data_IF_710757858149
#
_entry.id   IF_710757858149
#
_cell.length_a   1.000
_cell.length_b   1.000
_cell.length_c   1.000
_cell.angle_alpha   90.00
_cell.angle_beta   90.00
_cell.angle_gamma   90.00
#
_symmetry.space_group_name_H-M   'P 1'
#
loop_
_entity.id
_entity.type
_entity.pdbx_description
1 polymer ?
#
# COMPACT_ATOMS: atom_id res chain seq x y z
N UNK A 1 2.60 24.57 9.81
CA UNK A 1 3.58 23.24 10.71
C UNK A 1 3.84 21.59 10.06
N UNK A 2 5.10 22.31 9.51
CA UNK A 2 5.36 20.92 8.83
C UNK A 2 5.86 19.84 9.36
N UNK A 3 5.43 18.69 9.63
CA UNK A 3 5.21 17.66 10.61
C UNK A 3 6.74 16.78 9.99
N UNK A 4 7.86 16.63 11.17
CA UNK A 4 8.74 15.69 10.26
C UNK A 4 8.47 14.37 10.55
N UNK A 5 7.86 13.58 9.59
CA UNK A 5 7.57 12.47 9.26
C UNK A 5 9.12 11.89 9.41
N UNK A 6 9.77 11.19 9.91
CA UNK A 6 11.16 10.79 10.37
C UNK A 6 10.87 9.68 8.68
N UNK A 7 11.38 9.52 7.97
CA UNK A 7 11.43 8.44 6.93
C UNK A 7 11.58 6.95 7.22
N UNK A 8 10.66 6.02 7.06
CA UNK A 8 10.77 4.85 7.33
C UNK A 8 12.39 4.07 6.71
N UNK A 9 12.97 3.68 7.73
CA UNK A 9 14.45 3.07 6.93
C UNK A 9 14.40 2.56 5.46
N UNK A 10 13.60 2.07 5.04
CA UNK A 10 13.73 1.81 3.42
C UNK A 10 13.03 2.72 2.14
N UNK A 11 12.81 3.88 2.87
CA UNK A 11 12.43 4.73 1.87
C UNK A 11 13.24 5.48 0.75
N UNK A 12 14.81 5.00 0.98
CA UNK A 12 15.94 5.81 0.20
C UNK A 12 16.56 4.93 -0.89
N UNK A 13 16.41 3.92 -1.76
CA UNK A 13 16.87 3.64 -2.52
C UNK A 13 15.67 2.44 -3.67
N UNK A 14 13.86 3.22 -4.25
CA UNK A 14 13.22 2.52 -4.67
C UNK A 14 14.00 2.51 -6.21
N UNK A 15 13.89 1.18 -7.16
CA UNK A 15 14.56 1.12 -8.44
C UNK A 15 13.62 2.10 -9.46
N UNK A 16 14.35 2.27 -10.24
CA UNK A 16 14.04 3.21 -11.25
C UNK A 16 12.96 2.62 -11.93
N UNK A 17 11.67 3.41 -11.65
CA UNK A 17 10.49 3.52 -12.53
C UNK A 17 9.50 4.07 -13.61
N UNK A 18 8.94 3.44 -14.14
CA UNK A 18 8.22 4.66 -15.78
C UNK A 18 7.06 4.98 -15.32
N UNK A 19 6.72 4.89 -14.28
CA UNK A 19 5.78 5.33 -13.65
C UNK A 19 5.21 6.83 -13.25
N UNK A 20 4.32 7.01 -13.57
CA UNK A 20 3.97 8.93 -13.26
C UNK A 20 2.90 9.02 -11.85
N UNK A 21 3.45 9.20 -10.83
CA UNK A 21 2.60 9.19 -9.66
C UNK A 21 2.03 10.17 -9.34
N UNK A 22 0.39 10.59 -8.71
CA UNK A 22 0.39 11.90 -8.14
C UNK A 22 0.98 12.60 -7.79
N UNK A 23 1.38 11.81 -6.77
CA UNK A 23 2.52 12.44 -5.21
C UNK A 23 3.83 12.22 -5.60
N UNK A 24 5.18 13.48 -5.19
CA UNK A 24 6.36 12.97 -5.06
C UNK A 24 6.91 11.78 -3.21
N UNK A 25 5.70 11.57 -2.78
CA UNK A 25 5.39 11.01 -1.48
C UNK A 25 5.90 9.88 -1.62
N UNK A 26 7.07 9.38 -1.08
CA UNK A 26 7.25 7.81 -1.28
C UNK A 26 6.59 7.08 -0.33
N UNK A 27 6.14 5.75 -0.96
CA UNK A 27 5.04 4.71 0.00
C UNK A 27 5.50 3.67 0.16
N UNK A 28 5.46 2.28 0.83
CA UNK A 28 6.28 1.13 0.83
C UNK A 28 5.79 0.80 -0.24
N UNK A 29 6.45 -0.18 -0.80
CA UNK A 29 5.88 -1.13 -2.55
C UNK A 29 5.21 -2.16 -1.79
N UNK A 30 3.52 -2.49 -2.37
CA UNK A 30 2.94 -3.70 -1.65
C UNK A 30 3.32 -4.88 -2.50
N UNK A 31 3.26 -5.80 -1.98
CA UNK A 31 3.34 -7.29 -2.30
C UNK A 31 1.95 -7.66 -3.06
N UNK A 32 1.06 -8.16 -1.76
CA UNK A 32 0.09 -8.53 -1.62
C UNK A 32 -0.93 -7.70 -0.78
N UNK A 33 -2.39 -8.45 -1.19
CA UNK A 33 -3.41 -7.87 -0.31
C UNK A 33 -4.48 -8.90 0.04
N UNK A 34 -5.19 -9.20 1.40
CA UNK A 34 -5.96 -10.10 1.42
C UNK A 34 -7.17 -9.33 2.76
N UNK A 35 -8.30 -9.83 2.89
CA UNK A 35 -9.20 -9.07 3.66
C UNK A 35 -9.12 -7.26 3.96
N UNK A 36 -8.71 -7.38 5.22
CA UNK A 36 -7.74 -6.19 5.53
C UNK A 36 -6.21 -5.41 5.30
N UNK A 37 -5.99 -6.45 5.41
CA UNK A 37 -4.60 -6.71 5.54
C UNK A 37 -3.67 -6.50 4.18
N UNK A 38 -2.62 -5.50 4.09
CA UNK A 38 -1.64 -5.68 2.95
C UNK A 38 -0.23 -5.94 4.07
N UNK A 39 0.55 -6.04 2.60
CA UNK A 39 1.55 -6.41 2.92
C UNK A 39 2.56 -6.04 2.01
N UNK A 40 3.48 -5.45 2.76
CA UNK A 40 4.54 -4.78 1.88
C UNK A 40 5.56 -5.62 1.36
N UNK A 41 6.37 -5.48 0.14
CA UNK A 41 7.44 -6.22 0.08
C UNK A 41 8.81 -6.21 0.97
N UNK A 42 9.00 -5.46 2.15
CA UNK A 42 10.18 -5.97 2.83
C UNK A 42 9.41 -6.54 4.33
N UNK A 43 7.83 -6.76 3.92
CA UNK A 43 7.57 -7.94 5.11
C UNK A 43 6.68 -7.23 5.80
N UNK A 44 6.06 -6.24 6.00
CA UNK A 44 5.43 -5.06 7.00
C UNK A 44 4.19 -5.74 6.66
N UNK A 45 3.53 -5.37 7.53
CA UNK A 45 1.82 -5.84 7.42
C UNK A 45 1.08 -4.79 8.39
N UNK A 46 0.17 -4.27 7.65
CA UNK A 46 -0.96 -2.58 7.52
C UNK A 46 -2.25 -3.38 7.55
N UNK A 47 -3.07 -2.91 8.45
CA UNK A 47 -3.96 -2.51 7.94
C UNK A 47 -4.73 -1.65 7.22
N UNK A 48 -5.56 -1.74 6.01
CA UNK A 48 -6.20 -1.29 5.24
C UNK A 48 -8.00 -0.85 5.87
N UNK A 49 -7.69 0.04 7.00
CA UNK A 49 -8.65 1.56 7.63
C UNK A 49 -9.33 1.92 6.51
N UNK A 50 -8.84 2.76 5.53
CA UNK A 50 -9.34 3.42 4.90
C UNK A 50 -10.10 2.50 3.74
N UNK A 51 -9.98 1.40 3.48
CA UNK A 51 -10.77 0.50 2.26
C UNK A 51 -9.80 1.24 0.84
N UNK A 52 -9.04 1.61 0.91
CA UNK A 52 -7.53 2.18 -0.06
C UNK A 52 -8.62 3.40 -0.38
N UNK A 53 -9.05 3.79 -1.54
CA UNK A 53 -9.88 4.63 -1.75
C UNK A 53 -11.11 4.87 -1.62
N UNK A 54 -11.46 4.59 -0.63
CA UNK A 54 -12.23 3.92 -0.24
C UNK A 54 -13.60 2.78 -1.00
N UNK A 55 -12.46 2.32 -1.76
CA UNK A 55 -13.26 1.17 -2.81
C UNK A 55 -13.47 -0.24 -2.31
N UNK A 56 -12.33 -0.14 -1.13
CA UNK A 56 -12.03 -2.34 -1.03
C UNK A 56 -13.18 -2.52 0.14
N UNK A 57 -14.22 -2.09 0.11
CA UNK A 57 -15.78 -2.43 1.48
C UNK A 57 -16.00 -3.69 1.49
N UNK A 58 -15.37 -4.97 0.88
CA UNK A 58 -16.09 -6.13 1.00
C UNK A 58 -14.28 -6.79 1.29
N UNK A 59 -13.30 -6.19 1.25
CA UNK A 59 -11.86 -6.75 1.87
C UNK A 59 -11.10 -6.89 0.23
N UNK A 60 -9.80 -6.70 0.41
CA UNK A 60 -8.82 -7.24 -0.86
C UNK A 60 -8.92 -8.78 -0.56
N UNK A 61 -8.93 -9.09 -2.44
CA UNK A 61 -9.10 -10.18 -2.66
C UNK A 61 -9.98 -11.58 -2.10
N UNK A 62 -11.29 -10.90 -1.51
CA UNK A 62 -12.54 -11.34 -2.05
C UNK A 62 -12.85 -12.71 -2.77
N UNK A 63 -12.64 -13.90 -2.15
CA UNK A 63 -13.14 -15.14 -2.87
C UNK A 63 -14.35 -15.14 -4.06
N UNK A 64 -15.69 -14.94 -3.16
CA UNK A 64 -16.34 -14.51 -3.53
C UNK A 64 -16.71 -13.53 -5.05
N UNK A 65 -15.90 -12.61 -4.92
CA UNK A 65 -15.61 -12.01 -6.82
C UNK A 65 -14.55 -12.59 -7.23
N UNK A 66 -13.26 -13.40 -6.48
CA UNK A 66 -12.67 -14.19 -7.25
C UNK A 66 -12.77 -14.99 -8.60
N UNK A 67 -13.94 -15.53 -7.60
CA UNK A 67 -14.60 -17.25 -8.49
C UNK A 67 -15.95 -16.57 -9.63
N UNK A 68 -15.89 -15.27 -9.49
CA UNK A 68 -17.61 -14.84 -10.33
C UNK A 68 -17.05 -14.71 -11.69
#
# INVERSE_FOLDING_TARGET
>A
MLKSQTPAPDTETRLPSHLFYLSSLRRPLVDRAEGIYIWTQDGRRFIDGSSGPMVANIGHSNRNVLDA
#
